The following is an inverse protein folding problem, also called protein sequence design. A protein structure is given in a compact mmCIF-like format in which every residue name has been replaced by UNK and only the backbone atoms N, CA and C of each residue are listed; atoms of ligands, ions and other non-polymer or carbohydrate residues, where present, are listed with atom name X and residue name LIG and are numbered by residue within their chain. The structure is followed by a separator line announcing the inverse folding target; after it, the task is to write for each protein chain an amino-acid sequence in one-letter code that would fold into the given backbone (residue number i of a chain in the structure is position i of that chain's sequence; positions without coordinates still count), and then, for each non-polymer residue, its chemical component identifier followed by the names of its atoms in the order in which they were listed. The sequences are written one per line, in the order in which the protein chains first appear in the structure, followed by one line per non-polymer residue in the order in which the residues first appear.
data_IF_002117774812
#
_entry.id   IF_002117774812
#
_cell.length_a   1.000
_cell.length_b   1.000
_cell.length_c   1.000
_cell.angle_alpha   90.00
_cell.angle_beta   90.00
_cell.angle_gamma   90.00
#
_symmetry.space_group_name_H-M   'P 1'
#
loop_
_entity.id
_entity.type
_entity.pdbx_description
1 polymer ?
#
# COMPACT_ATOMS: atom_id res chain seq x y z
N UNK A 1 -30.20 15.31 -2.99
CA UNK A 1 -29.17 14.54 -4.05
C UNK A 1 -28.02 13.74 -3.38
N UNK A 2 -27.61 12.50 -3.64
CA UNK A 2 -26.70 12.34 -2.16
C UNK A 2 -25.43 12.40 -2.78
N UNK A 3 -24.73 13.12 -1.51
CA UNK A 3 -22.97 13.62 -2.15
C UNK A 3 -22.23 12.94 -2.74
N UNK A 4 -22.26 12.80 -4.04
CA UNK A 4 -21.06 12.08 -4.66
C UNK A 4 -19.82 12.87 -3.81
N UNK A 5 -19.15 12.26 -2.64
CA UNK A 5 -17.59 12.65 -2.22
C UNK A 5 -17.22 12.37 -3.57
N UNK A 6 -17.03 13.64 -4.32
CA UNK A 6 -16.20 14.33 -5.48
C UNK A 6 -14.50 13.24 -4.88
N UNK A 7 -13.83 12.24 -5.77
CA UNK A 7 -12.80 11.63 -5.65
C UNK A 7 -11.71 12.68 -5.45
N UNK A 8 -11.04 12.72 -4.91
CA UNK A 8 -9.69 13.66 -4.12
C UNK A 8 -8.71 13.79 -5.93
N UNK A 9 -8.86 14.84 -6.37
CA UNK A 9 -8.06 15.47 -7.01
C UNK A 9 -6.56 15.39 -6.79
N UNK A 10 -5.39 14.56 -7.01
CA UNK A 10 -4.03 14.24 -6.42
C UNK A 10 -3.04 14.61 -7.54
N UNK A 11 -2.00 15.35 -7.16
CA UNK A 11 -0.67 15.61 -7.32
C UNK A 11 0.19 14.39 -6.98
N UNK A 12 0.66 13.32 -7.97
CA UNK A 12 2.08 12.11 -7.78
C UNK A 12 3.05 12.98 -8.17
N UNK A 13 4.05 13.20 -7.05
CA UNK A 13 5.67 13.75 -7.40
C UNK A 13 6.24 12.86 -6.74
N UNK A 14 7.29 12.32 -7.83
CA UNK A 14 8.15 11.32 -7.50
C UNK A 14 9.43 11.88 -7.92
N UNK A 15 10.47 11.47 -6.98
CA UNK A 15 11.75 10.92 -6.89
C UNK A 15 12.13 10.15 -7.72
N UNK A 16 13.16 9.98 -8.92
CA UNK A 16 13.52 9.10 -9.65
C UNK A 16 14.65 8.67 -9.05
N UNK A 17 15.48 9.43 -7.60
CA UNK A 17 16.89 8.67 -7.78
C UNK A 17 16.24 7.79 -6.45
N UNK A 18 15.23 7.97 -5.93
CA UNK A 18 15.26 7.23 -4.36
C UNK A 18 13.77 6.30 -4.60
N UNK A 19 12.82 6.04 -6.04
CA UNK A 19 12.34 5.51 -6.00
C UNK A 19 12.28 4.49 -6.84
N UNK A 20 12.52 2.82 -6.37
CA UNK A 20 12.49 1.52 -6.90
C UNK A 20 11.47 1.86 -8.71
N UNK A 21 12.16 1.74 -9.39
CA UNK A 21 11.31 1.64 -10.83
C UNK A 21 10.55 0.74 -11.12
N UNK A 22 11.27 -0.13 -10.53
CA UNK A 22 10.35 -1.67 -11.04
C UNK A 22 8.80 -1.27 -9.61
N UNK A 23 8.47 -0.94 -8.79
CA UNK A 23 7.18 -0.47 -8.28
C UNK A 23 6.29 0.45 -8.67
N UNK A 24 6.88 1.34 -9.61
CA UNK A 24 5.98 2.17 -10.19
C UNK A 24 4.25 1.73 -10.86
N UNK A 25 4.40 0.73 -11.55
CA UNK A 25 3.22 0.19 -11.98
C UNK A 25 2.35 0.08 -10.27
N UNK A 26 2.50 -0.95 -9.65
CA UNK A 26 2.00 -1.08 -8.39
C UNK A 26 1.79 0.27 -7.76
N UNK A 27 2.89 1.09 -7.41
CA UNK A 27 2.30 2.71 -7.16
C UNK A 27 1.36 3.50 -7.17
N UNK A 28 1.11 3.41 -9.17
CA UNK A 28 0.25 3.96 -9.45
C UNK A 28 -1.53 3.46 -9.11
N UNK A 29 -1.11 2.14 -8.89
CA UNK A 29 -2.32 1.36 -8.97
C UNK A 29 -2.94 1.80 -7.19
N UNK A 30 -1.68 1.57 -6.49
CA UNK A 30 -2.03 2.00 -4.46
C UNK A 30 -2.69 3.58 -4.67
N UNK A 31 -2.01 4.51 -5.62
CA UNK A 31 -2.41 5.62 -5.75
C UNK A 31 -4.30 6.06 -6.36
N UNK A 32 -4.58 5.28 -6.98
CA UNK A 32 -6.04 5.42 -7.23
C UNK A 32 -6.50 4.83 -5.97
N UNK A 33 -6.19 4.03 -5.12
CA UNK A 33 -7.33 3.92 -4.36
C UNK A 33 -7.62 5.29 -3.27
N UNK A 34 -6.75 6.03 -3.37
CA UNK A 34 -6.98 7.18 -2.88
C UNK A 34 -7.51 8.15 -3.29
N UNK A 35 -7.44 8.60 -4.44
CA UNK A 35 -8.11 9.74 -5.40
C UNK A 35 -7.67 8.99 -6.99
N UNK A 36 -8.02 10.31 -7.59
CA UNK A 36 -7.71 10.45 -9.31
C UNK A 36 -6.13 11.22 -9.25
N UNK A 37 -5.06 10.49 -10.18
CA UNK A 37 -3.93 11.37 -9.92
C UNK A 37 -4.21 12.13 -10.86
N UNK A 38 -4.47 13.42 -10.88
CA UNK A 38 -5.25 14.36 -12.06
C UNK A 38 -3.52 14.68 -12.37
N UNK A 39 -2.31 15.26 -11.43
CA UNK A 39 -1.16 15.50 -11.96
C UNK A 39 -0.10 14.03 -11.90
N UNK A 40 0.42 13.85 -12.36
CA UNK A 40 1.88 12.83 -12.50
C UNK A 40 3.20 13.39 -12.94
N UNK A 41 3.97 13.73 -12.09
CA UNK A 41 5.39 14.29 -12.03
C UNK A 41 6.69 13.34 -11.88
N UNK A 42 8.02 13.20 -12.38
CA UNK A 42 8.94 12.37 -11.72
C UNK A 42 10.19 13.28 -11.74
N UNK A 43 10.81 13.74 -10.86
CA UNK A 43 12.00 14.30 -10.78
C UNK A 43 13.32 13.52 -11.09
N UNK A 44 14.49 13.88 -12.08
CA UNK A 44 15.74 13.89 -11.97
C UNK A 44 16.11 14.29 -13.34
N UNK A 45 17.90 13.50 -13.07
CA UNK A 45 18.60 14.30 -14.40
C UNK A 45 18.49 13.41 -15.29
N UNK A 46 17.73 13.44 -15.92
CA UNK A 46 16.89 12.88 -17.39
C UNK A 46 18.12 12.65 -18.49
N UNK A 47 19.72 13.87 -18.28
CA UNK A 47 20.61 13.26 -19.26
C UNK A 47 21.61 11.86 -18.48
N UNK A 48 21.50 11.84 -17.55
CA UNK A 48 22.10 10.23 -16.96
C UNK A 48 21.65 9.16 -17.79
N UNK A 49 22.45 8.41 -18.13
CA UNK A 49 22.54 7.36 -19.13
C UNK A 49 21.35 6.44 -18.71
N UNK A 50 21.43 6.14 -16.94
CA UNK A 50 20.65 5.17 -16.06
C UNK A 50 19.02 5.64 -16.17
N UNK A 51 18.61 7.05 -16.65
CA UNK A 51 17.37 7.13 -16.89
C UNK A 51 16.77 6.84 -18.09
N UNK A 52 17.17 6.28 -18.69
CA UNK A 52 17.00 6.02 -20.25
C UNK A 52 15.94 4.53 -20.23
N UNK A 53 16.29 4.22 -19.08
CA UNK A 53 15.86 2.64 -18.39
C UNK A 53 14.26 3.31 -17.88
N UNK A 54 13.43 4.38 -17.71
CA UNK A 54 12.22 4.86 -17.13
C UNK A 54 10.92 5.34 -18.38
N UNK A 55 11.79 5.46 -19.47
CA UNK A 55 11.10 5.92 -20.43
C UNK A 55 10.02 5.07 -21.01
N UNK A 56 10.14 3.57 -20.94
CA UNK A 56 8.81 2.61 -21.35
C UNK A 56 7.76 3.33 -19.80
N UNK A 57 8.20 3.00 -18.90
CA UNK A 57 7.47 3.14 -17.48
C UNK A 57 6.37 4.24 -17.70
N UNK A 58 7.48 5.54 -17.98
CA UNK A 58 6.84 6.66 -17.79
C UNK A 58 5.19 7.00 -19.17
N UNK A 59 5.57 6.53 -20.24
CA UNK A 59 4.85 6.53 -21.30
C UNK A 59 3.46 5.77 -20.88
N UNK A 60 4.04 4.30 -20.45
CA UNK A 60 2.37 3.63 -20.14
C UNK A 60 1.93 3.99 -18.65
N UNK A 61 2.53 4.76 -18.01
CA UNK A 61 1.89 5.31 -16.76
C UNK A 61 1.30 7.03 -17.27
N UNK A 62 1.51 7.10 -18.40
CA UNK A 62 1.27 8.85 -18.68
C UNK A 62 2.37 9.95 -17.35
N UNK A 63 3.15 9.59 -16.95
CA UNK A 63 3.93 10.18 -15.87
C UNK A 63 5.10 10.88 -17.03
N UNK A 64 5.11 12.53 -16.47
CA UNK A 64 5.78 13.97 -17.02
C UNK A 64 6.87 13.74 -16.44
N UNK A 65 8.19 13.41 -16.90
CA UNK A 65 9.48 13.61 -16.74
C UNK A 65 9.67 15.38 -16.94
N UNK A 66 10.49 15.72 -15.43
CA UNK A 66 10.58 17.22 -15.10
C UNK A 66 12.69 17.20 -15.04
N UNK A 67 12.88 17.74 -15.50
CA UNK A 67 14.36 17.73 -15.84
C UNK A 67 14.78 18.43 -14.75
N UNK A 68 15.71 18.16 -14.43
CA UNK A 68 16.76 19.03 -13.31
C UNK A 68 18.06 18.35 -13.30
N UNK A 69 19.20 19.14 -13.78
CA UNK A 69 20.51 19.20 -13.89
C UNK A 69 21.20 18.77 -12.60
N UNK A 70 22.33 17.99 -12.36
CA UNK A 70 23.39 17.64 -11.72
C UNK A 70 24.40 18.81 -11.68
N UNK A 71 24.35 20.19 -11.31
CA UNK A 71 25.14 21.11 -11.53
C UNK A 71 26.54 20.75 -10.35
N UNK A 72 26.45 20.20 -9.61
CA UNK A 72 27.51 19.39 -8.59
C UNK A 72 27.06 18.21 -7.85
N UNK A 73 28.60 17.00 -7.74
CA UNK A 73 28.17 15.65 -7.23
C UNK A 73 27.68 16.36 -5.94
N UNK A 74 26.52 15.45 -5.39
CA UNK A 74 26.60 14.95 -3.62
C UNK A 74 25.09 16.28 -3.39
N UNK A 75 24.73 17.52 -4.50
CA UNK A 75 23.71 18.21 -4.24
C UNK A 75 22.46 17.79 -4.43
N UNK A 76 21.17 18.29 -3.01
CA UNK A 76 19.93 17.54 -3.75
C UNK A 76 19.38 18.82 -4.27
N UNK A 77 19.84 18.88 -6.01
CA UNK A 77 19.35 19.47 -6.66
C UNK A 77 18.04 19.05 -7.31
N UNK A 78 17.62 17.86 -7.33
CA UNK A 78 16.32 17.23 -7.74
C UNK A 78 15.13 17.20 -6.93
N UNK A 79 15.81 17.51 -5.35
CA UNK A 79 14.64 17.60 -3.76
C UNK A 79 14.11 19.23 -4.38
N UNK A 80 15.37 19.76 -4.77
CA UNK A 80 14.79 21.46 -4.55
C UNK A 80 13.90 21.86 -6.13
N UNK A 81 13.96 20.82 -7.21
CA UNK A 81 12.85 21.31 -7.96
C UNK A 81 11.74 20.76 -7.44
N UNK A 82 12.05 19.24 -7.02
CA UNK A 82 10.77 18.87 -6.35
C UNK A 82 9.79 19.43 -5.81
N UNK A 83 10.55 20.30 -4.20
CA UNK A 83 9.93 21.11 -3.74
C UNK A 83 9.35 22.20 -4.19
N UNK A 84 10.03 23.10 -5.13
CA UNK A 84 9.32 24.36 -6.15
C UNK A 84 8.28 24.35 -6.72
N UNK A 85 8.07 22.86 -7.27
CA UNK A 85 7.30 22.42 -8.68
C UNK A 85 5.82 22.12 -7.43
N UNK A 86 6.26 21.56 -6.07
CA UNK A 86 5.22 21.18 -5.30
C UNK A 86 4.72 22.45 -4.71
N UNK A 87 4.61 23.34 -4.48
CA UNK A 87 4.71 24.41 -4.27
C UNK A 87 3.99 25.48 -4.87
N UNK A 88 4.31 25.35 -6.56
CA UNK A 88 3.46 25.68 -7.49
C UNK A 88 1.98 25.07 -7.70
N UNK A 89 2.03 24.22 -7.92
CA UNK A 89 1.12 23.13 -7.20
C UNK A 89 -0.24 23.61 -6.37
N UNK A 90 0.42 23.61 -5.66
CA UNK A 90 -0.44 23.70 -4.35
C UNK A 90 -0.88 25.24 -4.47
N UNK A 91 -0.59 26.76 -4.75
CA UNK A 91 -0.81 27.98 -5.11
C UNK A 91 -1.73 27.82 -5.92
N UNK A 92 -1.63 26.87 -7.10
CA UNK A 92 -2.39 26.74 -8.16
C UNK A 92 -4.01 26.60 -7.99
N UNK A 93 -4.31 26.22 -6.83
CA UNK A 93 -5.31 25.59 -6.17
C UNK A 93 -6.03 24.44 -6.70
N UNK A 94 -6.01 23.45 -7.70
CA UNK A 94 -5.64 22.25 -8.72
C UNK A 94 -6.18 21.05 -8.18
N UNK A 95 -5.79 20.80 -7.06
CA UNK A 95 -5.43 19.29 -6.32
C UNK A 95 -6.08 19.68 -4.57
N UNK A 96 -6.37 18.70 -4.49
CA UNK A 96 -6.81 18.45 -3.01
C UNK A 96 -5.60 17.66 -1.93
N UNK A 97 -4.49 16.66 -2.70
CA UNK A 97 -3.88 16.76 -1.76
C UNK A 97 -2.39 15.58 -2.61
N UNK A 98 -1.20 15.67 -2.03
CA UNK A 98 -0.34 15.00 -2.49
C UNK A 98 0.11 13.32 -2.45
N UNK A 99 1.01 12.85 -3.28
CA UNK A 99 1.18 11.63 -3.01
C UNK A 99 2.71 11.68 -3.42
N UNK A 100 3.38 12.24 -2.10
CA UNK A 100 5.48 11.89 -2.23
C UNK A 100 5.43 10.70 -2.33
N UNK A 101 6.53 10.50 -3.19
CA UNK A 101 7.35 8.76 -3.44
C UNK A 101 8.53 9.03 -3.60
N UNK A 102 8.80 8.92 -2.06
CA UNK A 102 10.28 8.84 -1.79
C UNK A 102 11.04 8.45 -0.41
N UNK A 103 11.92 8.10 -0.09
CA UNK A 103 12.57 7.48 1.13
C UNK A 103 13.60 8.56 1.47
N UNK A 104 13.28 10.01 1.14
CA UNK A 104 14.12 10.74 1.53
C UNK A 104 13.98 11.67 2.84
N UNK A 105 14.12 12.20 3.97
CA UNK A 105 13.95 12.78 5.32
C UNK A 105 13.76 14.34 4.51
N UNK A 106 14.54 14.82 3.14
CA UNK A 106 14.82 16.21 2.89
C UNK A 106 13.04 16.63 2.49
N UNK A 107 11.83 15.60 2.25
CA UNK A 107 10.79 16.09 1.78
C UNK A 107 10.15 16.21 3.18
N UNK A 108 10.48 15.58 4.36
CA UNK A 108 9.40 16.23 6.09
C UNK A 108 9.05 17.50 5.91
N UNK A 109 9.60 18.95 5.77
CA UNK A 109 9.17 19.95 5.56
C UNK A 109 8.01 19.97 4.49
N UNK A 110 8.33 19.90 3.35
CA UNK A 110 7.23 19.78 2.18
C UNK A 110 6.14 19.15 3.15
N UNK A 111 6.01 17.66 3.45
CA UNK A 111 5.00 17.36 3.36
C UNK A 111 4.11 18.25 5.20
N UNK A 112 5.04 18.69 5.62
CA UNK A 112 4.52 19.43 6.71
C UNK A 112 3.74 20.54 6.42
N UNK A 113 4.74 21.21 5.32
CA UNK A 113 3.61 22.50 4.72
C UNK A 113 2.98 22.39 4.15
N UNK A 114 2.77 21.17 3.03
CA UNK A 114 1.34 20.83 2.55
C UNK A 114 0.19 20.58 3.23
N UNK A 115 0.02 19.67 4.53
CA UNK A 115 -0.79 19.34 5.63
C UNK A 115 -0.87 21.06 6.15
N UNK A 116 -0.24 21.92 6.35
CA UNK A 116 -0.91 23.48 6.91
C UNK A 116 -1.52 24.13 6.01
N UNK A 117 -1.16 23.78 5.26
CA UNK A 117 -2.07 24.16 4.08
C UNK A 117 -3.37 23.73 4.09
N UNK A 118 -3.80 22.69 4.66
CA UNK A 118 -5.14 21.87 4.35
C UNK A 118 -5.43 20.55 3.29
N UNK A 119 -3.73 20.51 2.65
CA UNK A 119 -3.88 19.10 1.34
C UNK A 119 -3.61 18.23 2.12
N UNK A 120 -3.92 16.55 1.76
CA UNK A 120 -4.16 15.40 1.63
C UNK A 120 -2.85 15.24 1.88
N UNK A 121 -1.54 14.50 2.91
CA UNK A 121 0.04 14.38 2.11
C UNK A 121 -0.19 12.66 2.35
N UNK A 122 -0.05 11.88 1.13
CA UNK A 122 0.05 10.70 1.24
C UNK A 122 1.72 10.26 0.75
N UNK A 123 2.36 9.29 2.09
CA UNK A 123 3.68 9.42 1.85
C UNK A 123 3.92 7.87 0.97
N UNK A 124 5.05 7.82 -0.19
CA UNK A 124 5.02 6.09 -0.42
C UNK A 124 6.74 6.07 -0.22
N UNK A 125 7.28 5.09 0.34
CA UNK A 125 8.69 4.99 0.53
C UNK A 125 8.56 3.77 1.07
N UNK A 126 10.08 3.30 0.82
CA UNK A 126 10.58 2.25 1.72
C UNK A 126 10.68 2.08 3.04
N UNK A 127 11.74 0.76 3.71
CA UNK A 127 11.10 0.80 5.03
C UNK A 127 12.19 1.08 5.49
N UNK A 128 13.16 1.61 4.77
CA UNK A 128 14.18 2.21 5.79
C UNK A 128 14.19 4.05 5.65
N UNK A 129 12.78 4.56 4.86
CA UNK A 129 12.66 5.75 5.56
C UNK A 129 12.15 5.94 6.97
N UNK A 130 12.97 7.59 6.92
CA UNK A 130 13.05 8.25 8.49
C UNK A 130 11.61 8.37 9.34
N UNK A 131 11.75 7.86 10.29
CA UNK A 131 10.32 8.04 10.64
C UNK A 131 9.78 9.69 10.97
N UNK A 132 10.70 10.92 10.47
CA UNK A 132 10.18 12.13 11.02
C UNK A 132 9.09 12.46 9.40
N UNK A 133 10.10 11.31 8.33
CA UNK A 133 8.75 11.94 7.32
C UNK A 133 7.36 11.29 7.28
N UNK A 134 7.62 10.09 7.35
CA UNK A 134 6.68 9.14 7.99
C UNK A 134 5.47 9.93 8.56
N UNK A 135 5.88 10.58 9.86
CA UNK A 135 4.81 10.93 11.00
C UNK A 135 4.49 12.40 9.94
N UNK A 136 4.90 12.91 9.39
CA UNK A 136 4.48 14.13 8.61
C UNK A 136 3.62 14.07 7.36
N UNK A 137 3.13 12.69 6.86
CA UNK A 137 2.07 12.25 6.45
C UNK A 137 0.82 12.00 7.14
N UNK A 138 0.25 12.02 6.08
CA UNK A 138 -1.68 11.64 6.40
C UNK A 138 -1.78 10.02 6.57
N UNK A 139 -1.09 9.64 5.43
CA UNK A 139 -0.97 8.12 5.38
C UNK A 139 0.68 7.84 4.79
N UNK A 140 1.25 7.01 5.08
CA UNK A 140 2.45 6.33 4.45
C UNK A 140 2.47 4.94 4.21
N UNK A 141 3.13 4.25 3.08
CA UNK A 141 2.60 3.12 2.83
C UNK A 141 4.10 2.63 2.37
N UNK A 142 4.65 1.21 2.75
CA UNK A 142 5.80 0.87 2.17
C UNK A 142 5.84 0.48 1.07
N UNK A 143 6.51 0.52 -0.03
CA UNK A 143 6.76 0.14 -1.25
C UNK A 143 6.90 -1.38 -1.35
N UNK A 144 7.49 -1.99 -0.35
CA UNK A 144 7.22 -3.28 -0.66
C UNK A 144 5.98 -4.11 0.27
N UNK A 145 5.05 -3.17 0.83
CA UNK A 145 3.77 -3.91 0.83
C UNK A 145 3.17 -3.97 -0.43
N UNK A 146 3.20 -2.59 -0.97
CA UNK A 146 2.35 -2.69 -2.48
C UNK A 146 2.88 -3.39 -3.52
N UNK A 147 4.58 -3.71 -3.67
CA UNK A 147 4.72 -4.71 -4.64
C UNK A 147 4.19 -6.01 -4.30
N UNK A 148 4.28 -6.26 -3.00
CA UNK A 148 3.95 -7.83 -2.62
C UNK A 148 2.11 -7.97 -3.04
N UNK A 149 1.34 -6.91 -2.75
CA UNK A 149 0.11 -7.05 -3.23
C UNK A 149 -0.14 -7.14 -4.60
N UNK A 150 1.06 -6.65 -5.56
CA UNK A 150 0.70 -6.05 -6.66
C UNK A 150 0.68 -7.36 -7.09
N UNK A 151 2.27 -8.33 -6.69
CA UNK A 151 2.74 -9.59 -7.16
C UNK A 151 1.52 -10.51 -6.92
N UNK A 152 1.02 -10.53 -5.81
CA UNK A 152 -0.22 -11.43 -4.97
C UNK A 152 -1.40 -11.23 -6.30
N UNK A 153 -1.73 -9.69 -6.46
CA UNK A 153 -2.83 -9.80 -8.27
C UNK A 153 -2.47 -10.42 -8.84
N UNK A 154 -1.21 -10.52 -9.30
CA UNK A 154 -1.02 -10.72 -10.84
C UNK A 154 -0.95 -12.45 -10.98
N UNK A 155 -0.83 -13.04 -9.64
CA UNK A 155 -0.35 -14.46 -9.59
C UNK A 155 -1.86 -15.06 -9.57
N UNK A 156 -3.36 -14.02 -8.82
CA UNK A 156 -4.18 -15.05 -9.12
C UNK A 156 -5.06 -14.66 -9.90
N UNK A 157 -4.45 -13.64 -10.89
CA UNK A 157 -5.29 -13.15 -12.37
C UNK A 157 -4.52 -14.64 -13.55
N UNK A 158 -3.23 -14.85 -13.27
CA UNK A 158 -2.85 -15.32 -13.97
C UNK A 158 -3.43 -17.15 -13.82
N UNK A 159 -3.62 -17.38 -12.61
CA UNK A 159 -4.31 -19.25 -12.38
C UNK A 159 -5.69 -18.84 -12.63
N UNK A 160 -7.01 -17.18 -12.31
CA UNK A 160 -7.80 -17.74 -12.91
C UNK A 160 -8.10 -17.70 -14.76
N UNK A 161 -6.76 -17.16 -15.12
CA UNK A 161 -6.69 -17.15 -16.91
C UNK A 161 -6.30 -18.93 -17.05
N UNK A 162 -5.55 -19.69 -16.41
CA UNK A 162 -5.28 -21.12 -16.19
C UNK A 162 -6.24 -21.88 -16.13
N UNK A 163 -6.96 -21.58 -15.25
CA UNK A 163 -8.48 -22.52 -14.99
C UNK A 163 -9.49 -21.91 -16.27
N UNK A 164 -9.67 -20.90 -16.69
CA UNK A 164 -10.74 -20.66 -17.84
C UNK A 164 -10.01 -20.92 -19.47
N UNK A 165 -8.52 -21.52 -19.75
CA UNK A 165 -8.22 -22.56 -20.26
C UNK A 165 -8.09 -23.92 -20.61
N UNK A 166 -8.59 -24.45 -19.24
CA UNK A 166 -8.65 -25.91 -19.16
C UNK A 166 -9.90 -26.09 -20.04
N UNK A 167 -9.85 -27.62 -21.62
CA UNK A 167 -11.05 -27.76 -21.53
C UNK A 167 -11.78 -28.95 -20.74
N UNK A 168 -12.89 -29.21 -20.41
CA UNK A 168 -13.39 -30.19 -19.46
C UNK A 168 -12.57 -31.63 -19.44
N UNK A 169 -12.09 -32.16 -18.40
CA UNK A 169 -11.36 -33.36 -18.78
C UNK A 169 -12.41 -34.29 -18.95
N UNK A 170 -11.96 -35.42 -20.31
CA UNK A 170 -13.05 -36.30 -20.67
C UNK A 170 -12.23 -37.31 -20.00
N UNK A 171 -12.68 -38.17 -18.85
CA UNK A 171 -12.50 -39.18 -18.41
C UNK A 171 -11.78 -40.23 -19.50
N UNK A 172 -10.57 -40.54 -19.32
CA UNK A 172 -9.83 -41.38 -20.35
C UNK A 172 -9.71 -42.62 -19.54
N UNK A 173 -10.75 -43.88 -19.94
CA UNK A 173 -10.09 -45.16 -19.05
C UNK A 173 -8.46 -45.85 -19.35
N UNK A 174 -8.27 -46.25 -18.14
CA UNK A 174 -7.06 -46.74 -18.20
C UNK A 174 -6.59 -48.00 -19.13
N UNK A 175 -5.66 -47.78 -19.26
CA UNK A 175 -4.75 -49.20 -19.93
C UNK A 175 -3.09 -49.34 -19.46
N UNK A 176 -2.88 -50.09 -19.03
CA UNK A 176 -1.73 -50.98 -18.69
C UNK A 176 -1.23 -50.93 -19.55
N UNK A 177 0.40 -50.74 -19.69
CA UNK A 177 1.39 -51.54 -19.71
C UNK A 177 2.47 -50.93 -20.01
N UNK A 178 3.96 -51.60 -19.60
CA UNK A 178 4.98 -51.73 -20.19
C UNK A 178 6.40 -50.45 -19.17
N UNK A 179 6.87 -51.44 -18.72
CA UNK A 179 8.09 -51.42 -17.65
C UNK A 179 9.63 -51.06 -18.89
N UNK A 180 10.12 -49.79 -18.51
CA UNK A 180 11.71 -50.04 -18.99
C UNK A 180 12.47 -49.00 -17.45
N UNK A 181 13.50 -49.27 -17.34
CA UNK A 181 14.37 -48.58 -16.56
C UNK A 181 15.74 -47.54 -16.88
N UNK A 182 15.86 -46.36 -16.15
CA UNK A 182 17.28 -45.77 -15.97
C UNK A 182 17.17 -44.58 -16.34
N UNK A 183 17.01 -43.88 -15.04
CA UNK A 183 18.25 -42.56 -15.05
C UNK A 183 17.80 -41.81 -14.12
N UNK A 184 18.84 -42.11 -12.66
CA UNK A 184 18.58 -40.93 -11.97
C UNK A 184 19.28 -39.59 -12.01
N UNK A 185 17.92 -38.97 -11.62
CA UNK A 185 18.38 -37.52 -12.33
C UNK A 185 18.28 -37.09 -10.41
N UNK A 186 18.81 -36.15 -9.91
CA UNK A 186 18.49 -35.71 -9.21
C UNK A 186 17.77 -34.37 -8.09
N UNK A 187 16.72 -34.61 -7.83
CA UNK A 187 15.75 -33.68 -7.61
C UNK A 187 16.92 -32.18 -7.01
N UNK A 188 16.19 -31.35 -7.36
CA UNK A 188 16.30 -29.72 -6.77
C UNK A 188 16.19 -30.15 -5.49
N UNK A 189 17.03 -28.81 -4.28
CA UNK A 189 16.41 -28.99 -2.84
C UNK A 189 15.02 -28.53 -3.06
N UNK A 190 14.14 -29.32 -2.10
CA UNK A 190 12.90 -28.68 -2.23
C UNK A 190 13.07 -27.25 -1.34
N UNK A 191 11.87 -25.73 -1.63
CA UNK A 191 12.08 -24.95 -0.80
C UNK A 191 11.91 -25.18 0.44
N UNK A 192 12.49 -24.56 1.80
CA UNK A 192 12.85 -25.02 3.30
C UNK A 192 10.73 -24.85 3.42
N UNK A 193 10.38 -25.58 3.48
CA UNK A 193 9.24 -25.51 4.32
C UNK A 193 9.04 -24.51 5.23
N UNK A 194 8.58 -23.32 4.65
CA UNK A 194 8.00 -22.33 5.93
C UNK A 194 7.24 -23.15 6.83
N UNK A 195 8.15 -22.88 8.30
CA UNK A 195 7.65 -23.38 9.76
C UNK A 195 6.41 -22.24 9.63
N UNK A 196 5.00 -23.00 9.98
CA UNK A 196 3.64 -22.48 10.47
C UNK A 196 4.19 -21.22 11.63
N UNK A 197 3.96 -20.25 11.23
CA UNK A 197 4.33 -19.06 12.36
C UNK A 197 2.47 -19.23 12.94
N UNK A 198 2.77 -19.09 13.78
CA UNK A 198 1.11 -19.19 14.77
C UNK A 198 0.62 -17.50 14.75
N UNK A 199 -0.32 -17.76 13.84
CA UNK A 199 -0.90 -15.73 13.84
C UNK A 199 -0.61 -14.76 14.93
N UNK A 200 -0.60 -15.33 16.46
CA UNK A 200 -0.40 -14.50 17.42
C UNK A 200 1.27 -13.63 17.43
N UNK A 201 2.10 -14.64 16.73
CA UNK A 201 3.55 -14.37 16.60
C UNK A 201 3.71 -13.33 15.29
N UNK A 202 2.68 -12.91 14.61
CA UNK A 202 2.57 -12.08 13.06
C UNK A 202 2.92 -10.65 13.61
N UNK A 203 2.08 -10.18 14.93
CA UNK A 203 1.67 -9.18 15.26
C UNK A 203 1.91 -8.84 16.53
N UNK A 204 3.04 -7.42 16.23
CA UNK A 204 3.89 -6.93 17.47
C UNK A 204 2.65 -6.45 18.74
N UNK A 205 3.17 -6.53 20.01
CA UNK A 205 1.97 -6.29 21.09
C UNK A 205 1.79 -5.20 21.11
N UNK A 206 2.76 -4.03 20.94
CA UNK A 206 2.90 -2.59 20.64
C UNK A 206 1.36 -2.23 19.85
N UNK A 207 1.31 -3.19 17.99
CA UNK A 207 -0.37 -2.94 17.47
C UNK A 207 -1.27 -3.49 17.84
N UNK A 208 -1.07 -4.45 18.87
CA UNK A 208 -2.03 -4.88 19.95
C UNK A 208 -3.01 -3.65 20.98
N UNK A 209 -2.08 -3.36 21.11
CA UNK A 209 -1.88 -2.22 22.40
C UNK A 209 -2.60 -1.26 21.85
N UNK A 210 -2.21 -0.55 20.45
CA UNK A 210 -2.82 0.50 19.75
C UNK A 210 -4.11 0.04 19.65
N UNK A 211 -4.89 -0.60 18.98
CA UNK A 211 -5.66 -1.62 18.63
C UNK A 211 -6.98 -1.34 19.80
N UNK A 212 -6.32 -1.35 21.15
CA UNK A 212 -6.95 -1.52 22.34
C UNK A 212 -7.20 -0.43 23.10
N UNK A 213 -6.31 0.68 22.66
CA UNK A 213 -6.00 1.74 22.97
C UNK A 213 -7.27 2.94 22.62
N UNK A 214 -7.39 2.57 20.93
CA UNK A 214 -8.31 3.03 19.88
C UNK A 214 -9.86 2.62 20.36
N UNK A 215 -9.99 1.54 20.34
CA UNK A 215 -10.95 0.54 20.82
C UNK A 215 -12.15 1.33 22.03
N UNK A 216 -10.87 1.83 23.04
CA UNK A 216 -11.22 2.44 24.30
C UNK A 216 -11.71 3.50 24.19
N UNK A 217 -11.39 4.99 23.17
CA UNK A 217 -11.53 6.01 22.95
C UNK A 217 -12.98 6.02 21.78
N UNK A 218 -13.25 4.89 21.22
CA UNK A 218 -14.56 5.14 20.33
C UNK A 218 -15.73 4.08 20.78
N UNK A 219 -15.37 3.13 21.62
CA UNK A 219 -16.23 2.98 22.21
C UNK A 219 -17.94 3.19 22.40
N UNK A 220 -18.79 2.71 22.41
CA UNK A 220 -20.13 2.65 22.59
C UNK A 220 -20.25 2.11 23.75
N UNK A 221 -21.72 2.59 24.25
CA UNK A 221 -22.44 2.17 25.68
C UNK A 221 -22.33 0.84 25.74
N UNK A 222 -22.42 -0.23 24.45
CA UNK A 222 -22.38 -1.64 24.63
C UNK A 222 -20.48 -2.45 24.57
N UNK A 223 -19.65 -0.84 24.31
CA UNK A 223 -18.40 -1.28 23.93
C UNK A 223 -18.06 -1.63 22.68
N UNK A 224 -18.50 -1.42 21.84
CA UNK A 224 -18.43 -2.01 20.42
C UNK A 224 -17.91 -1.16 19.96
N UNK A 225 -16.95 -0.71 18.84
CA UNK A 225 -16.90 0.33 17.78
C UNK A 225 -16.45 -0.16 16.45
N UNK A 226 -17.33 0.55 15.45
CA UNK A 226 -17.32 0.14 13.98
C UNK A 226 -16.52 0.42 13.51
N UNK A 227 -15.60 -0.72 13.23
CA UNK A 227 -14.50 -1.24 12.08
C UNK A 227 -13.58 0.17 11.08
N UNK A 228 -14.59 0.51 10.68
CA UNK A 228 -14.40 1.80 9.82
C UNK A 228 -13.76 2.54 10.49
N UNK A 229 -14.30 3.17 11.61
CA UNK A 229 -13.89 4.60 12.80
C UNK A 229 -12.92 4.22 13.36
N UNK A 230 -12.60 2.96 14.00
CA UNK A 230 -11.35 2.03 14.21
C UNK A 230 -10.06 2.21 13.35
N UNK A 231 -10.35 2.05 11.98
CA UNK A 231 -9.60 1.95 11.05
C UNK A 231 -8.86 3.66 11.18
N UNK A 232 -10.02 4.81 10.73
CA UNK A 232 -9.41 5.90 10.05
C UNK A 232 -8.66 6.04 11.39
N UNK A 233 -8.88 6.26 12.75
CA UNK A 233 -8.11 6.67 14.16
C UNK A 233 -6.46 5.82 14.43
N UNK A 234 -6.64 4.69 13.83
CA UNK A 234 -5.45 3.89 13.91
C UNK A 234 -4.48 4.61 12.81
N UNK A 235 -4.64 4.81 11.54
CA UNK A 235 -3.98 5.67 10.56
C UNK A 235 -3.55 7.25 11.12
N UNK A 236 -4.45 7.99 11.96
CA UNK A 236 -4.48 9.05 12.36
C UNK A 236 -3.23 9.38 13.67
N UNK A 237 -3.38 8.35 14.36
CA UNK A 237 -1.94 7.59 15.33
C UNK A 237 -0.88 7.31 14.80
N UNK A 238 -0.93 6.49 13.74
CA UNK A 238 0.09 5.78 13.22
C UNK A 238 -0.32 5.50 12.00
N UNK A 239 0.39 6.94 11.10
CA UNK A 239 0.23 7.25 9.35
C UNK A 239 1.29 5.81 8.94
N UNK A 240 1.75 5.12 9.10
CA UNK A 240 2.25 3.50 8.62
C UNK A 240 1.44 2.69 8.63
N UNK A 241 0.36 2.46 9.65
CA UNK A 241 -0.31 0.98 9.94
C UNK A 241 -1.19 0.80 8.38
N UNK A 242 -0.75 -0.32 8.60
CA UNK A 242 -1.27 -0.79 7.33
C UNK A 242 -1.32 -2.30 7.87
N UNK A 243 -2.44 -3.26 8.01
CA UNK A 243 -3.14 -4.67 8.04
C UNK A 243 -1.59 -5.56 7.08
N UNK A 244 -1.48 -4.91 6.29
CA UNK A 244 -0.32 -5.52 5.43
C UNK A 244 0.68 -5.36 5.64
N UNK A 245 1.21 -4.69 6.46
CA UNK A 245 2.50 -5.01 7.24
C UNK A 245 2.51 -6.02 7.77
N UNK A 246 1.84 -6.52 8.33
CA UNK A 246 1.31 -7.91 8.82
C UNK A 246 1.21 -8.98 8.46
N UNK A 247 1.10 -8.99 7.20
CA UNK A 247 0.61 -10.19 6.19
C UNK A 247 -0.91 -10.45 6.25
N UNK A 248 -1.46 -9.45 6.73
CA UNK A 248 -3.39 -9.38 6.39
C UNK A 248 -3.73 -8.49 5.52
N UNK A 249 -4.50 -9.10 4.07
CA UNK A 249 -5.39 -8.36 3.60
C UNK A 249 -6.21 -6.78 3.72
N UNK A 250 -6.80 -7.43 5.26
CA UNK A 250 -7.78 -6.35 5.75
C UNK A 250 -7.50 -6.10 7.01
N UNK A 251 -7.91 -4.72 7.63
CA UNK A 251 -8.38 -5.01 9.30
C UNK A 251 -8.88 -5.60 10.07
N UNK A 252 -10.08 -6.13 9.31
CA UNK A 252 -11.19 -7.08 10.01
C UNK A 252 -10.26 -8.60 9.80
N UNK A 253 -9.44 -9.01 9.22
CA UNK A 253 -8.92 -10.06 9.49
C UNK A 253 -8.14 -10.31 10.33
N UNK A 254 -7.09 -9.23 10.20
CA UNK A 254 -6.34 -8.68 11.34
C UNK A 254 -6.78 -8.88 12.51
N UNK A 255 -8.09 -8.40 12.99
CA UNK A 255 -8.39 -8.11 14.32
C UNK A 255 -9.10 -9.61 14.38
N UNK A 256 -9.53 -10.33 14.16
CA UNK A 256 -10.25 -11.72 14.01
C UNK A 256 -9.18 -12.72 14.30
N UNK A 257 -7.91 -12.19 13.78
CA UNK A 257 -6.64 -13.60 14.42
C UNK A 257 -5.95 -12.96 15.37
N UNK A 258 -6.20 -11.85 16.48
CA UNK A 258 -6.26 -11.57 17.47
C UNK A 258 -7.10 -12.14 18.23
N UNK A 259 -7.09 -13.30 19.32
CA UNK A 259 -7.89 -13.86 20.27
C UNK A 259 -8.48 -12.33 21.33
N UNK A 260 -7.56 -11.32 21.77
CA UNK A 260 -8.19 -10.68 22.85
C UNK A 260 -9.18 -9.93 22.12
N UNK A 261 -9.55 -9.82 20.79
CA UNK A 261 -10.60 -8.72 20.18
C UNK A 261 -11.80 -9.80 19.46
N UNK A 262 -12.67 -9.60 19.68
CA UNK A 262 -14.48 -10.02 19.18
C UNK A 262 -14.97 -9.30 18.25
N UNK A 263 -15.64 -9.98 16.68
CA UNK A 263 -16.28 -9.44 16.20
C UNK A 263 -17.50 -9.70 15.40
N UNK A 264 -18.16 -8.47 16.01
CA UNK A 264 -19.54 -8.79 15.52
C UNK A 264 -19.77 -8.42 14.06
N UNK A 265 -20.92 -9.23 13.18
CA UNK A 265 -21.65 -8.78 11.87
C UNK A 265 -22.67 -8.57 11.73
N UNK A 266 -23.02 -6.89 12.01
CA UNK A 266 -24.41 -6.82 12.15
C UNK A 266 -25.02 -6.43 10.49
N UNK A 267 -26.30 -7.27 10.03
CA UNK A 267 -26.89 -6.80 8.75
C UNK A 267 -26.97 -5.01 9.13
N UNK A 268 -27.66 -4.33 7.98
CA UNK A 268 -28.11 -3.39 8.26
C UNK A 268 -29.62 -3.15 7.51
N UNK A 269 -30.16 -2.16 7.32
CA UNK A 269 -32.12 -2.55 6.75
C UNK A 269 -31.77 -2.11 5.17
N UNK A 270 -30.43 -2.20 5.02
CA UNK A 270 -29.55 -2.33 3.12
C UNK A 270 -29.30 -3.44 2.97
N UNK A 271 -30.40 -4.60 2.08
CA UNK A 271 -29.83 -5.50 1.56
C UNK A 271 -28.23 -5.95 1.04
N UNK A 272 -27.57 -6.29 1.03
CA UNK A 272 -26.03 -6.53 0.99
C UNK A 272 -25.27 -6.02 1.63
N UNK A 273 -25.95 -4.73 2.47
CA UNK A 273 -24.72 -3.74 3.61
C UNK A 273 -24.36 -4.58 4.68
N UNK A 274 -23.27 -4.39 5.02
CA UNK A 274 -22.77 -5.56 6.70
C UNK A 274 -21.76 -4.60 7.40
N UNK A 275 -22.45 -4.48 8.41
CA UNK A 275 -21.45 -3.07 9.37
C UNK A 275 -20.77 -4.52 10.30
N UNK A 276 -19.47 -3.90 10.93
CA UNK A 276 -18.43 -4.80 11.14
C UNK A 276 -18.09 -3.87 12.06
N UNK A 277 -18.36 -4.65 13.99
CA UNK A 277 -17.87 -4.30 14.75
C UNK A 277 -17.22 -4.84 15.49
N UNK A 278 -16.12 -4.27 16.44
CA UNK A 278 -15.33 -4.61 17.26
C UNK A 278 -15.30 -4.54 18.46
N UNK A 279 -14.54 -5.06 19.37
CA UNK A 279 -14.82 -5.05 20.93
C UNK A 279 -13.37 -5.60 21.61
N UNK A 280 -12.88 -5.16 22.15
CA UNK A 280 -11.88 -5.72 23.30
C UNK A 280 -12.79 -6.96 24.10
N UNK A 281 -12.77 -8.12 24.42
CA UNK A 281 -12.91 -8.81 25.40
C UNK A 281 -12.82 -8.75 26.84
N UNK A 282 -11.82 -7.89 27.13
CA UNK A 282 -11.30 -7.42 28.60
C UNK A 282 -11.59 -5.88 28.82
N UNK A 283 -12.13 -5.75 28.22
CA UNK A 283 -12.78 -4.29 28.99
C UNK A 283 -14.09 -4.87 29.17
N UNK A 284 -14.28 -5.39 30.93
CA UNK A 284 -15.50 -5.73 31.55
C UNK A 284 -15.94 -4.09 31.54
N UNK A 285 -17.26 -4.09 31.63
CA UNK A 285 -18.38 -2.69 32.09
C UNK A 285 -17.99 -2.53 33.54
#
# INVERSE_FOLDING_TARGET
MPDRKSDLCLAVLIDADNAPRTAIKDVMAEVAVYGTPTLKRIYGDWTSPNMSTWKPLLLENAITPIQQYGYTTGKNSTDSAMIIDAMDILYSGRVDGFVLVSSDSDFTRLAIRLREAGMKVYGMGERKTPAPFIVACDKFVYIEVIRAAGEQERAREAEAAREETQPPAVPAKAKRTGKKKGAEAVPPPAPEAAVPIQPDQRVPPEVVNLIADSLDILADEDGYTFMGELGNLLVKKQPDFDPRNFGFSKLTNLVRSLERFEVDVRQTSLPHVKHIYVRDKRTKK
#
